data_IF_085608990438
#
_entry.id   IF_085608990438
#
_cell.length_a   1.000
_cell.length_b   1.000
_cell.length_c   1.000
_cell.angle_alpha   90.00
_cell.angle_beta   90.00
_cell.angle_gamma   90.00
#
_symmetry.space_group_name_H-M   'P 1'
#
loop_
_entity.id
_entity.type
_entity.pdbx_description
1 polymer ?
#
# COMPACT_ATOMS: atom_id res chain seq x y z
N UNK A 1 -27.66 65.35 -19.40
CA UNK A 1 -28.97 65.14 -20.06
C UNK A 1 -28.26 63.65 -21.47
N UNK A 2 -28.07 62.52 -20.38
CA UNK A 2 -28.77 61.95 -20.73
C UNK A 2 -30.14 61.04 -21.83
N UNK A 3 -29.47 60.39 -22.18
CA UNK A 3 -30.01 59.59 -23.76
C UNK A 3 -29.66 58.37 -23.20
N UNK A 4 -30.98 57.64 -22.61
CA UNK A 4 -31.08 56.02 -22.26
C UNK A 4 -31.73 55.49 -23.42
N UNK A 5 -31.04 54.46 -23.70
CA UNK A 5 -31.65 53.01 -24.85
C UNK A 5 -32.07 51.94 -23.88
N UNK A 6 -33.20 51.97 -23.64
CA UNK A 6 -32.97 50.36 -23.01
C UNK A 6 -33.51 49.27 -23.89
N UNK A 7 -31.64 48.14 -23.79
CA UNK A 7 -32.20 46.88 -24.28
C UNK A 7 -33.22 45.84 -24.02
N UNK A 8 -34.55 45.96 -24.47
CA UNK A 8 -35.46 44.88 -24.69
C UNK A 8 -34.86 43.56 -24.52
N UNK A 9 -35.02 42.99 -23.53
CA UNK A 9 -33.98 41.08 -23.68
C UNK A 9 -35.07 40.24 -24.18
N UNK A 10 -35.08 40.19 -25.42
CA UNK A 10 -36.30 38.93 -26.35
C UNK A 10 -35.85 37.41 -25.92
N UNK A 11 -36.42 37.06 -24.75
CA UNK A 11 -35.96 35.68 -24.26
C UNK A 11 -36.82 34.79 -25.26
N UNK A 12 -36.13 34.13 -26.27
CA UNK A 12 -36.62 32.94 -27.30
C UNK A 12 -36.23 31.98 -26.24
N UNK A 13 -37.36 31.21 -25.98
CA UNK A 13 -37.74 29.96 -25.58
C UNK A 13 -37.30 29.25 -26.47
N UNK A 14 -36.10 28.48 -26.41
CA UNK A 14 -35.83 27.40 -27.38
C UNK A 14 -36.27 26.29 -26.77
N UNK A 15 -37.70 25.66 -27.49
CA UNK A 15 -38.10 24.57 -27.74
C UNK A 15 -37.27 23.61 -28.59
N UNK A 16 -36.65 23.25 -27.53
CA UNK A 16 -35.20 22.05 -28.38
C UNK A 16 -36.32 20.98 -28.56
N UNK A 17 -37.28 20.75 -29.85
CA UNK A 17 -37.66 19.28 -29.93
C UNK A 17 -36.24 18.21 -30.56
N UNK A 18 -36.67 17.28 -29.47
CA UNK A 18 -35.36 16.28 -29.44
C UNK A 18 -36.00 15.17 -30.16
N UNK A 19 -35.51 15.50 -31.75
CA UNK A 19 -35.50 14.62 -32.47
C UNK A 19 -35.18 12.79 -32.44
N UNK A 20 -35.70 12.01 -31.95
CA UNK A 20 -35.26 10.47 -31.86
C UNK A 20 -33.67 9.85 -33.17
N UNK A 21 -33.21 10.48 -33.49
CA UNK A 21 -31.49 10.40 -33.98
C UNK A 21 -31.11 9.87 -33.01
N UNK A 22 -30.91 8.46 -33.42
CA UNK A 22 -29.88 7.49 -32.76
C UNK A 22 -28.68 8.39 -32.78
N UNK A 23 -28.14 8.43 -31.40
CA UNK A 23 -26.83 9.11 -31.42
C UNK A 23 -25.94 8.21 -32.42
N UNK A 24 -25.82 9.26 -33.75
CA UNK A 24 -24.39 8.85 -34.17
C UNK A 24 -22.98 8.32 -33.61
N UNK A 25 -23.02 6.79 -33.79
CA UNK A 25 -21.89 6.75 -33.50
C UNK A 25 -20.36 7.02 -33.08
N UNK A 26 -20.15 8.06 -32.14
CA UNK A 26 -18.91 8.88 -32.47
C UNK A 26 -17.69 7.94 -32.69
N UNK A 27 -17.77 6.93 -32.75
CA UNK A 27 -16.16 6.19 -33.26
C UNK A 27 -16.18 6.13 -34.69
N UNK A 28 -14.80 6.73 -34.96
CA UNK A 28 -14.56 6.48 -36.85
C UNK A 28 -13.91 5.21 -36.96
N UNK A 29 -14.69 5.14 -38.36
CA UNK A 29 -14.34 3.01 -38.71
C UNK A 29 -13.17 3.98 -39.25
N UNK A 30 -12.38 4.98 -39.79
CA UNK A 30 -11.29 4.95 -40.39
C UNK A 30 -10.16 4.90 -39.41
N UNK A 31 -10.27 4.75 -38.17
CA UNK A 31 -9.69 4.81 -37.18
C UNK A 31 -9.73 3.66 -35.96
N UNK A 32 -10.87 3.06 -36.56
CA UNK A 32 -10.93 2.20 -35.38
C UNK A 32 -11.29 0.71 -36.31
N UNK A 33 -10.86 -0.18 -36.69
CA UNK A 33 -11.13 -1.67 -37.07
C UNK A 33 -12.52 -1.78 -37.38
N UNK A 34 -13.58 -2.53 -38.10
CA UNK A 34 -14.85 -2.94 -37.24
C UNK A 34 -15.24 -3.97 -36.55
N UNK A 35 -13.67 -4.51 -36.17
CA UNK A 35 -13.71 -5.91 -35.59
C UNK A 35 -13.30 -5.18 -33.78
N UNK A 36 -13.01 -3.78 -33.86
CA UNK A 36 -12.64 -3.01 -32.64
C UNK A 36 -14.10 -2.80 -31.81
N UNK A 37 -13.53 -3.29 -30.51
CA UNK A 37 -14.43 -3.49 -29.19
C UNK A 37 -13.60 -1.95 -28.42
N UNK A 38 -14.92 -1.19 -28.05
CA UNK A 38 -14.12 -0.11 -27.39
C UNK A 38 -14.93 0.09 -25.89
N UNK A 39 -14.21 0.05 -25.02
CA UNK A 39 -14.84 0.06 -23.49
C UNK A 39 -15.52 1.53 -23.73
N UNK A 40 -16.75 2.15 -23.12
CA UNK A 40 -17.53 3.33 -22.87
C UNK A 40 -18.67 2.88 -21.75
N UNK A 41 -18.39 4.27 -21.24
CA UNK A 41 -19.42 4.65 -20.22
C UNK A 41 -20.04 6.02 -20.26
N UNK A 42 -21.55 5.42 -21.03
CA UNK A 42 -21.99 6.34 -21.60
C UNK A 42 -23.48 5.78 -21.82
N UNK A 43 -24.43 6.32 -20.92
CA UNK A 43 -25.93 5.53 -21.05
C UNK A 43 -26.38 5.51 -22.74
N UNK A 44 -26.36 6.70 -22.97
CA UNK A 44 -26.87 6.53 -24.94
C UNK A 44 -26.24 5.12 -26.11
N UNK A 45 -24.75 4.81 -25.30
CA UNK A 45 -23.95 4.03 -25.94
C UNK A 45 -24.45 2.36 -25.39
N UNK A 46 -24.74 2.51 -23.93
CA UNK A 46 -24.80 1.36 -23.32
C UNK A 46 -26.23 0.28 -23.34
N UNK A 47 -27.37 1.32 -24.30
CA UNK A 47 -28.84 0.88 -23.92
C UNK A 47 -29.22 -0.26 -25.03
N UNK A 48 -29.55 -1.24 -24.44
CA UNK A 48 -29.78 -2.63 -24.78
C UNK A 48 -31.26 -2.42 -25.57
N UNK A 49 -32.23 -1.32 -26.09
CA UNK A 49 -33.29 -1.37 -26.44
C UNK A 49 -34.53 -1.81 -25.84
N UNK A 50 -34.37 -2.35 -24.09
CA UNK A 50 -35.26 -2.55 -23.31
C UNK A 50 -35.14 -1.59 -22.24
N UNK A 51 -36.08 -0.99 -21.99
CA UNK A 51 -36.50 -0.13 -21.23
C UNK A 51 -36.51 0.52 -19.92
N UNK A 52 -35.02 -0.87 -19.63
CA UNK A 52 -35.15 -0.25 -18.36
C UNK A 52 -32.95 -0.06 -18.34
N UNK A 53 -33.06 1.49 -17.83
CA UNK A 53 -31.80 1.91 -17.80
C UNK A 53 -30.90 1.31 -16.65
N UNK A 54 -29.75 0.37 -17.23
CA UNK A 54 -29.20 -0.12 -16.43
C UNK A 54 -28.62 0.44 -15.16
N UNK A 55 -28.39 0.05 -13.58
CA UNK A 55 -27.98 1.29 -12.85
C UNK A 55 -26.47 1.85 -13.25
N UNK A 56 -25.89 0.96 -13.88
CA UNK A 56 -24.54 1.65 -14.44
C UNK A 56 -23.96 1.53 -15.64
N UNK A 57 -23.95 2.52 -16.37
CA UNK A 57 -23.74 2.12 -17.86
C UNK A 57 -22.66 2.25 -18.41
N UNK A 58 -21.80 0.77 -17.89
CA UNK A 58 -20.40 0.60 -18.37
C UNK A 58 -20.67 -0.56 -19.21
N UNK A 59 -20.58 -0.61 -20.45
CA UNK A 59 -20.17 -1.81 -21.87
C UNK A 59 -18.88 -1.50 -22.96
N UNK A 60 -19.06 -2.45 -23.09
CA UNK A 60 -18.50 -2.87 -24.48
C UNK A 60 -19.15 -2.64 -26.06
N UNK A 61 -18.46 -1.71 -26.91
CA UNK A 61 -19.41 -1.52 -27.94
C UNK A 61 -18.32 -2.04 -29.16
N UNK A 62 -18.85 -2.31 -30.13
CA UNK A 62 -18.71 -2.08 -31.43
C UNK A 62 -18.05 -0.96 -32.34
N UNK A 63 -17.13 -0.60 -33.15
CA UNK A 63 -17.25 0.13 -33.63
C UNK A 63 -17.98 1.18 -34.39
N UNK A 64 -18.95 0.53 -34.76
CA UNK A 64 -20.14 0.84 -35.43
C UNK A 64 -21.65 1.15 -34.47
N UNK A 65 -21.22 1.18 -32.85
CA UNK A 65 -21.96 1.18 -31.60
C UNK A 65 -23.14 0.33 -31.34
N UNK A 66 -23.04 -1.10 -32.20
CA UNK A 66 -24.03 -1.94 -32.57
C UNK A 66 -23.26 -3.29 -31.07
N UNK A 67 -24.29 -3.92 -30.91
CA UNK A 67 -24.36 -4.53 -30.00
C UNK A 67 -23.91 -4.63 -28.25
N UNK A 68 -24.38 -3.77 -27.55
CA UNK A 68 -23.51 -3.03 -26.61
C UNK A 68 -23.73 -4.29 -25.38
N UNK A 69 -22.30 -4.98 -25.11
CA UNK A 69 -22.41 -6.05 -23.95
C UNK A 69 -22.46 -5.24 -22.60
N UNK A 70 -23.30 -5.05 -21.52
CA UNK A 70 -22.83 -4.60 -20.50
C UNK A 70 -21.80 -5.27 -19.59
N UNK A 71 -21.49 -4.57 -19.12
CA UNK A 71 -20.41 -4.92 -17.93
C UNK A 71 -21.15 -4.67 -16.38
N UNK A 72 -20.55 -6.08 -15.79
CA UNK A 72 -21.27 -5.98 -14.08
C UNK A 72 -19.89 -5.90 -13.42
N UNK A 73 -20.36 -4.95 -12.14
CA UNK A 73 -19.27 -4.26 -11.51
C UNK A 73 -18.80 -5.80 -10.43
N UNK A 74 -17.32 -5.62 -10.58
CA UNK A 74 -17.14 -6.79 -9.41
C UNK A 74 -17.51 -6.87 -7.95
N UNK A 75 -17.46 -8.49 -7.76
CA UNK A 75 -18.50 -9.34 -6.69
C UNK A 75 -18.08 -8.03 -5.46
N UNK A 76 -17.07 -6.99 -5.40
CA UNK A 76 -16.52 -6.34 -4.06
C UNK A 76 -16.99 -5.03 -4.25
N UNK A 77 -18.04 -4.80 -5.30
CA UNK A 77 -18.32 -3.34 -5.93
C UNK A 77 -17.75 -2.21 -5.51
N UNK A 78 -16.62 -1.98 -5.95
CA UNK A 78 -15.20 -1.08 -5.36
C UNK A 78 -14.87 -0.70 -7.08
N UNK A 79 -15.09 -1.27 -8.04
CA UNK A 79 -14.84 -0.79 -9.46
C UNK A 79 -15.03 -1.85 -10.58
N UNK A 80 -14.52 -1.70 -11.34
CA UNK A 80 -14.74 -1.81 -12.65
C UNK A 80 -13.57 -3.09 -13.07
N UNK A 81 -13.49 -4.24 -13.39
CA UNK A 81 -12.12 -5.24 -13.45
C UNK A 81 -12.10 -5.89 -15.05
N UNK A 82 -12.08 -4.99 -16.11
CA UNK A 82 -12.43 -5.36 -17.00
C UNK A 82 -10.98 -6.41 -17.65
N UNK A 83 -11.24 -7.40 -17.61
CA UNK A 83 -10.28 -8.25 -17.96
C UNK A 83 -10.46 -8.48 -20.08
N UNK A 84 -9.80 -7.50 -20.39
CA UNK A 84 -9.78 -7.69 -21.88
C UNK A 84 -9.45 -8.17 -23.21
N UNK A 85 -9.26 -9.26 -23.16
CA UNK A 85 -9.00 -9.69 -24.59
C UNK A 85 -10.04 -9.65 -25.63
N UNK A 86 -11.23 -8.47 -25.39
CA UNK A 86 -12.21 -7.94 -26.12
C UNK A 86 -12.29 -6.29 -25.96
N UNK A 87 -10.74 -5.90 -25.67
CA UNK A 87 -10.78 -4.06 -25.75
C UNK A 87 -9.83 -3.58 -26.38
N UNK A 88 -10.23 -3.07 -27.50
CA UNK A 88 -9.32 -1.99 -28.76
C UNK A 88 -9.09 -0.60 -28.66
N UNK A 89 -10.26 -0.19 -27.87
CA UNK A 89 -10.17 0.85 -27.57
C UNK A 89 -10.94 1.77 -26.30
N UNK A 90 -10.75 2.83 -25.97
CA UNK A 90 -11.70 3.71 -24.51
C UNK A 90 -11.95 4.82 -25.38
N UNK A 91 -13.35 4.99 -25.31
CA UNK A 91 -14.26 5.93 -25.34
C UNK A 91 -14.40 6.80 -24.13
N UNK A 92 -15.91 7.52 -25.12
CA UNK A 92 -16.10 8.79 -23.50
C UNK A 92 -16.78 7.50 -22.35
N UNK A 93 -16.15 8.23 -21.07
CA UNK A 93 -16.22 7.51 -19.84
C UNK A 93 -17.36 8.83 -18.87
N UNK A 94 -18.34 9.46 -19.62
CA UNK A 94 -18.73 10.75 -18.59
C UNK A 94 -19.48 10.03 -17.93
N UNK A 95 -20.47 9.01 -17.72
CA UNK A 95 -21.31 8.57 -16.92
C UNK A 95 -20.53 7.10 -16.05
N UNK A 96 -19.32 7.40 -15.94
CA UNK A 96 -18.94 6.44 -15.27
C UNK A 96 -18.82 6.66 -13.59
N UNK A 97 -19.28 5.74 -12.60
CA UNK A 97 -19.69 6.13 -11.36
C UNK A 97 -18.33 7.02 -10.64
N UNK A 98 -18.49 8.45 -10.09
CA UNK A 98 -17.67 9.03 -9.23
C UNK A 98 -16.88 8.40 -8.22
N UNK A 99 -16.88 7.38 -8.11
CA UNK A 99 -16.47 6.82 -6.60
C UNK A 99 -15.98 5.63 -6.94
N UNK A 100 -15.72 4.76 -8.51
CA UNK A 100 -15.51 3.41 -8.88
C UNK A 100 -13.92 3.47 -9.45
N UNK A 101 -12.93 2.70 -8.93
CA UNK A 101 -11.68 2.29 -9.77
C UNK A 101 -12.41 1.82 -11.07
N UNK A 102 -11.27 2.51 -12.27
CA UNK A 102 -11.77 1.17 -13.33
C UNK A 102 -9.63 0.82 -13.43
N UNK A 103 -10.17 -0.73 -13.50
CA UNK A 103 -9.21 -1.39 -14.07
C UNK A 103 -8.88 -2.57 -15.15
N UNK A 104 -8.05 -1.66 -16.37
CA UNK A 104 -8.33 -2.36 -17.68
C UNK A 104 -7.24 -3.38 -17.74
N UNK A 105 -7.47 -4.70 -18.18
CA UNK A 105 -5.78 -5.45 -17.63
C UNK A 105 -5.78 -6.45 -19.27
N UNK A 106 -4.80 -6.71 -19.96
CA UNK A 106 -4.51 -7.81 -21.00
C UNK A 106 -5.48 -7.17 -22.31
N UNK A 107 -5.09 -6.66 -22.57
CA UNK A 107 -5.93 -5.71 -23.91
C UNK A 107 -5.12 -6.29 -25.06
N UNK A 108 -6.25 -6.88 -26.12
CA UNK A 108 -5.99 -7.47 -26.72
C UNK A 108 -5.31 -6.82 -27.97
N UNK A 109 -5.41 -5.51 -28.21
CA UNK A 109 -4.85 -3.99 -29.03
C UNK A 109 -3.74 -4.29 -29.14
N UNK A 110 -3.00 -4.62 -30.14
CA UNK A 110 -1.66 -4.11 -30.32
C UNK A 110 -0.85 -2.80 -29.90
N UNK A 111 -2.15 -1.80 -30.22
CA UNK A 111 -2.16 -0.98 -29.67
C UNK A 111 -3.48 -0.02 -29.09
N UNK A 112 -3.55 0.21 -27.85
CA UNK A 112 -5.21 0.17 -27.10
C UNK A 112 -5.37 1.76 -27.82
N UNK A 113 -6.09 2.03 -28.27
CA UNK A 113 -6.50 3.26 -28.68
C UNK A 113 -6.99 4.13 -27.43
N UNK A 114 -6.49 5.40 -27.35
CA UNK A 114 -6.93 6.17 -26.45
C UNK A 114 -7.44 7.84 -26.72
N UNK A 115 -7.66 8.39 -28.27
CA UNK A 115 -7.68 9.54 -28.78
C UNK A 115 -9.54 9.70 -28.60
N UNK A 116 -9.93 8.56 -28.25
CA UNK A 116 -11.71 9.29 -27.52
C UNK A 116 -11.36 8.81 -26.34
N UNK A 117 -11.17 8.84 -25.62
CA UNK A 117 -10.81 8.38 -23.95
C UNK A 117 -11.49 9.29 -23.79
N UNK A 118 -12.75 9.40 -22.80
CA UNK A 118 -12.82 10.94 -21.94
C UNK A 118 -13.03 10.81 -20.62
N UNK A 119 -11.77 10.61 -19.88
CA UNK A 119 -11.38 10.17 -18.56
C UNK A 119 -12.96 10.74 -17.31
N UNK A 120 -13.52 10.04 -16.46
CA UNK A 120 -14.34 10.59 -16.02
C UNK A 120 -13.83 11.53 -14.88
N UNK A 121 -14.86 12.33 -14.56
CA UNK A 121 -14.55 13.90 -14.24
C UNK A 121 -14.11 13.49 -12.69
N UNK A 122 -14.46 12.76 -12.36
CA UNK A 122 -13.91 12.22 -10.52
C UNK A 122 -13.61 11.01 -10.22
N UNK A 123 -12.66 10.06 -11.17
CA UNK A 123 -12.17 8.78 -10.81
C UNK A 123 -11.19 8.48 -10.22
N UNK A 124 -11.40 7.90 -8.83
CA UNK A 124 -10.42 7.94 -8.20
C UNK A 124 -8.84 7.47 -8.63
N UNK A 125 -8.80 6.28 -9.13
CA UNK A 125 -8.04 5.50 -9.89
C UNK A 125 -8.35 4.78 -10.70
N UNK A 126 -7.31 4.78 -11.87
CA UNK A 126 -7.03 3.67 -12.99
C UNK A 126 -6.06 2.92 -12.81
N UNK A 127 -5.94 1.77 -13.68
CA UNK A 127 -5.24 0.94 -13.38
C UNK A 127 -5.02 0.30 -14.79
N UNK A 128 -3.65 0.22 -15.60
CA UNK A 128 -3.73 -0.64 -16.50
C UNK A 128 -2.62 -1.33 -16.62
N UNK A 129 -3.10 -2.75 -17.05
CA UNK A 129 -1.84 -3.91 -17.02
C UNK A 129 -1.91 -4.98 -18.14
N UNK A 130 -0.90 -5.04 -18.19
CA UNK A 130 -0.46 -5.34 -19.83
C UNK A 130 -1.36 -4.92 -21.01
N UNK A 131 -1.42 -3.74 -21.19
CA UNK A 131 -1.96 -3.12 -22.21
C UNK A 131 -1.23 -2.39 -23.45
N UNK A 132 -0.73 -2.11 -24.10
CA UNK A 132 0.00 -1.77 -24.98
C UNK A 132 -0.26 -0.03 -25.61
N UNK A 133 -0.21 0.32 -25.19
CA UNK A 133 -0.75 2.25 -25.22
C UNK A 133 -0.25 2.53 -26.39
N UNK A 134 -0.50 3.60 -27.58
CA UNK A 134 0.08 4.45 -28.43
C UNK A 134 0.41 5.75 -27.34
N UNK A 135 1.89 5.89 -26.95
CA UNK A 135 1.72 7.28 -25.98
C UNK A 135 1.66 8.46 -26.41
N UNK A 136 1.78 8.67 -27.77
CA UNK A 136 1.71 9.68 -28.40
C UNK A 136 0.39 9.99 -28.39
N UNK A 137 -0.87 9.08 -28.27
CA UNK A 137 -2.37 9.45 -28.02
C UNK A 137 -2.99 9.81 -26.39
N UNK A 138 -2.19 9.12 -25.82
CA UNK A 138 -2.12 9.44 -24.25
C UNK A 138 -1.70 10.58 -23.82
N UNK A 139 -1.31 11.45 -24.48
CA UNK A 139 -0.52 13.17 -24.34
C UNK A 139 -1.66 13.51 -24.99
N UNK A 140 -2.76 13.64 -25.77
CA UNK A 140 -3.91 14.08 -26.29
C UNK A 140 -5.40 13.69 -25.45
N UNK A 141 -5.19 13.01 -24.38
CA UNK A 141 -6.12 12.95 -23.10
C UNK A 141 -6.43 14.21 -22.42
N UNK A 142 -7.64 14.23 -22.41
CA UNK A 142 -8.47 15.92 -21.73
C UNK A 142 -8.71 15.00 -20.57
N UNK A 143 -7.05 14.94 -19.96
CA UNK A 143 -7.25 14.98 -18.51
C UNK A 143 -7.59 15.73 -17.86
N UNK A 144 -9.25 15.74 -16.97
CA UNK A 144 -10.07 16.62 -16.15
C UNK A 144 -8.87 17.26 -15.00
N UNK A 145 -9.22 18.94 -14.92
CA UNK A 145 -8.65 19.20 -13.83
C UNK A 145 -9.28 18.78 -12.76
N UNK A 146 -9.15 17.32 -11.99
CA UNK A 146 -9.99 16.88 -10.66
C UNK A 146 -9.80 17.89 -9.55
N UNK A 147 -10.96 18.01 -9.00
CA UNK A 147 -10.54 18.40 -7.67
C UNK A 147 -10.22 17.40 -6.59
N UNK A 148 -10.13 16.37 -6.66
CA UNK A 148 -9.93 14.94 -5.71
C UNK A 148 -8.52 14.03 -6.23
N UNK A 149 -7.75 13.54 -5.49
CA UNK A 149 -6.68 12.83 -5.56
C UNK A 149 -6.63 12.14 -6.71
N UNK A 150 -6.09 12.04 -7.57
CA UNK A 150 -6.02 10.87 -8.67
C UNK A 150 -4.91 10.03 -8.93
N UNK A 151 -5.07 8.79 -8.92
CA UNK A 151 -3.94 7.34 -8.93
C UNK A 151 -4.32 7.30 -9.89
N UNK A 152 -2.88 6.95 -10.65
CA UNK A 152 -2.60 6.38 -12.16
C UNK A 152 -1.46 5.24 -12.01
N UNK A 153 -2.04 4.02 -12.37
CA UNK A 153 -1.00 2.63 -12.34
C UNK A 153 -1.14 2.22 -13.72
N UNK A 154 0.37 1.89 -14.05
CA UNK A 154 0.51 0.48 -15.06
C UNK A 154 1.32 -0.49 -14.82
N UNK A 155 1.08 -1.66 -15.15
CA UNK A 155 1.74 -2.61 -14.78
C UNK A 155 2.17 -3.60 -15.86
N UNK A 156 2.98 -3.86 -16.36
CA UNK A 156 3.67 -4.91 -17.46
C UNK A 156 3.26 -4.26 -18.95
N UNK A 157 4.33 -2.89 -18.81
CA UNK A 157 4.14 -2.07 -20.14
C UNK A 157 5.21 -1.75 -20.54
N UNK A 158 5.24 -1.57 -21.98
CA UNK A 158 6.28 -0.94 -22.60
C UNK A 158 6.32 0.49 -22.83
N UNK A 159 7.28 1.90 -22.05
CA UNK A 159 6.93 2.84 -22.28
C UNK A 159 7.49 3.82 -22.66
N UNK A 160 9.16 2.79 -23.34
CA UNK A 160 10.37 3.30 -23.55
C UNK A 160 10.41 3.81 -25.30
N UNK A 161 10.17 2.80 -25.78
CA UNK A 161 9.66 3.05 -27.55
C UNK A 161 9.27 4.28 -28.54
N UNK A 162 9.14 5.03 -27.62
CA UNK A 162 8.24 6.93 -28.18
C UNK A 162 9.64 7.55 -28.13
N UNK A 163 9.22 8.47 -29.67
CA UNK A 163 10.35 9.28 -29.40
C UNK A 163 9.68 10.65 -28.85
N UNK A 164 8.40 10.74 -28.37
CA UNK A 164 7.73 11.75 -27.62
C UNK A 164 7.68 11.68 -26.30
N UNK A 165 7.53 12.40 -25.40
CA UNK A 165 7.46 12.92 -23.83
C UNK A 165 6.05 12.59 -23.59
N UNK A 166 6.11 11.59 -22.30
CA UNK A 166 4.72 11.19 -22.02
C UNK A 166 4.43 12.01 -21.09
N UNK A 167 3.12 13.57 -20.95
CA UNK A 167 3.09 14.27 -20.27
C UNK A 167 1.53 14.05 -19.50
N UNK A 168 2.06 13.93 -17.79
CA UNK A 168 1.30 12.93 -16.74
C UNK A 168 -0.43 14.26 -16.50
N UNK A 169 -1.13 13.93 -16.09
CA UNK A 169 -2.44 14.32 -15.61
C UNK A 169 -2.06 15.05 -14.85
N UNK A 170 -2.42 16.73 -14.91
CA UNK A 170 -2.24 17.97 -13.98
C UNK A 170 -2.57 17.49 -12.47
N UNK A 171 -3.61 16.73 -12.16
CA UNK A 171 -3.86 16.64 -10.96
C UNK A 171 -3.53 14.91 -10.19
N UNK A 172 -2.52 14.40 -11.12
CA UNK A 172 -2.29 13.40 -10.24
C UNK A 172 -1.42 13.58 -9.22
N UNK A 173 -1.34 12.65 -8.35
CA UNK A 173 -0.78 12.56 -7.07
C UNK A 173 -0.40 11.21 -6.76
N UNK A 174 -1.10 10.09 -6.91
CA UNK A 174 -0.23 8.90 -7.06
C UNK A 174 -0.07 8.04 -8.56
N UNK A 175 1.55 7.92 -8.48
CA UNK A 175 1.42 7.12 -9.97
C UNK A 175 2.45 6.13 -9.41
N UNK A 176 2.24 4.70 -10.17
CA UNK A 176 3.22 3.07 -9.93
C UNK A 176 2.88 2.73 -11.80
N UNK A 177 4.09 2.21 -11.62
CA UNK A 177 4.77 1.47 -12.45
C UNK A 177 5.03 0.47 -12.12
N UNK A 178 4.65 -0.64 -12.56
CA UNK A 178 5.13 -2.07 -12.27
C UNK A 178 5.10 -2.75 -13.40
N UNK A 179 6.51 -3.37 -13.29
CA UNK A 179 7.33 -4.19 -14.35
C UNK A 179 7.12 -3.24 -15.84
N UNK A 180 7.49 -2.28 -16.36
CA UNK A 180 7.08 -1.36 -16.93
C UNK A 180 8.86 -1.51 -17.29
N UNK A 181 9.14 -0.83 -18.93
CA UNK A 181 10.01 -0.40 -19.68
C UNK A 181 10.04 1.21 -19.42
N UNK A 182 10.59 1.79 -19.25
CA UNK A 182 10.58 3.54 -18.34
C UNK A 182 11.65 4.10 -18.78
N UNK A 183 11.28 5.62 -19.83
CA UNK A 183 12.35 6.25 -19.79
C UNK A 183 12.40 7.50 -19.12
N UNK A 184 12.93 7.57 -18.00
CA UNK A 184 12.72 8.88 -17.19
C UNK A 184 12.68 10.26 -17.33
N UNK A 185 13.43 10.43 -18.17
CA UNK A 185 13.54 11.71 -18.54
C UNK A 185 12.61 12.10 -20.01
N UNK A 186 11.99 11.44 -19.94
CA UNK A 186 11.01 11.39 -21.30
C UNK A 186 9.22 11.42 -20.47
N UNK A 187 9.62 11.68 -19.36
CA UNK A 187 8.45 11.89 -18.47
C UNK A 187 8.27 13.33 -18.03
N UNK A 188 7.10 14.15 -18.55
CA UNK A 188 6.77 15.75 -18.07
C UNK A 188 5.78 15.17 -16.66
N UNK A 189 6.03 15.29 -15.47
CA UNK A 189 6.01 14.89 -14.26
C UNK A 189 5.00 16.20 -13.92
N UNK A 190 3.74 16.35 -13.03
CA UNK A 190 3.02 17.03 -12.79
C UNK A 190 3.73 17.90 -11.32
N UNK A 191 4.50 18.62 -11.28
CA UNK A 191 4.87 18.93 -10.26
C UNK A 191 4.82 19.32 -8.97
N UNK A 192 3.60 19.93 -8.79
CA UNK A 192 2.83 20.41 -7.80
C UNK A 192 2.08 19.21 -7.05
N UNK A 193 1.56 18.42 -7.86
CA UNK A 193 0.17 17.70 -7.51
C UNK A 193 0.96 16.14 -6.78
N UNK A 194 1.78 15.45 -7.82
CA UNK A 194 2.45 14.57 -7.30
C UNK A 194 3.13 14.27 -5.83
N UNK A 195 2.46 13.79 -5.46
CA UNK A 195 2.94 12.85 -4.05
C UNK A 195 3.25 11.66 -3.83
N UNK A 196 3.05 10.71 -4.26
CA UNK A 196 4.05 9.43 -4.39
C UNK A 196 4.27 8.69 -6.23
N UNK A 197 5.12 8.27 -6.02
CA UNK A 197 5.81 8.01 -7.03
C UNK A 197 6.14 6.62 -6.63
N UNK A 198 6.12 5.65 -7.86
CA UNK A 198 6.55 4.41 -7.04
C UNK A 198 6.60 3.31 -8.50
N UNK A 199 8.06 3.19 -8.55
CA UNK A 199 8.81 2.12 -9.60
C UNK A 199 9.13 0.96 -9.30
N UNK A 200 8.18 -0.03 -9.47
CA UNK A 200 7.99 -1.21 -8.89
C UNK A 200 8.99 -2.08 -9.53
N UNK A 201 9.88 -2.90 -9.85
CA UNK A 201 10.32 -3.68 -10.98
C UNK A 201 10.57 -3.14 -12.38
N UNK A 202 10.58 -1.41 -12.50
CA UNK A 202 10.73 -1.07 -13.56
C UNK A 202 11.94 -0.94 -14.10
N UNK A 203 12.30 -1.40 -15.72
CA UNK A 203 13.47 -1.04 -16.15
C UNK A 203 13.43 0.32 -16.40
N UNK A 204 14.48 0.64 -15.75
CA UNK A 204 14.95 2.13 -16.32
C UNK A 204 15.71 1.91 -17.46
N UNK A 205 15.50 2.61 -18.73
CA UNK A 205 16.45 2.55 -19.57
C UNK A 205 17.55 3.62 -19.64
N UNK A 206 17.46 4.89 -18.95
CA UNK A 206 18.73 5.74 -18.45
C UNK A 206 18.54 5.48 -16.73
N UNK A 207 19.37 5.92 -15.87
CA UNK A 207 19.39 6.01 -14.54
C UNK A 207 18.70 7.10 -14.59
N UNK A 208 18.04 7.63 -13.60
CA UNK A 208 16.84 8.55 -13.33
C UNK A 208 17.48 10.09 -13.45
N UNK A 209 17.45 10.90 -14.04
CA UNK A 209 17.76 12.10 -14.06
C UNK A 209 17.78 12.63 -12.95
N UNK A 210 18.62 13.26 -12.60
CA UNK A 210 19.32 14.04 -11.10
C UNK A 210 18.04 15.02 -10.94
N UNK A 211 17.12 14.63 -11.31
CA UNK A 211 15.70 15.94 -11.11
C UNK A 211 14.39 15.05 -10.55
N UNK A 212 13.92 14.31 -9.42
CA UNK A 212 12.74 14.07 -9.46
C UNK A 212 11.21 15.03 -8.95
N UNK A 213 10.26 14.67 -9.14
CA UNK A 213 9.62 15.98 -9.09
C UNK A 213 9.60 16.49 -7.46
N UNK A 214 9.33 17.89 -7.44
CA UNK A 214 9.94 18.66 -6.12
C UNK A 214 8.56 17.93 -5.15
N UNK A 215 7.47 17.79 -5.19
CA UNK A 215 6.41 17.75 -4.06
C UNK A 215 6.52 16.16 -4.39
N UNK A 216 7.41 15.19 -4.36
CA UNK A 216 7.20 13.68 -4.05
C UNK A 216 7.35 13.68 -2.50
N UNK A 217 6.48 13.03 -2.19
CA UNK A 217 6.70 13.04 -0.43
C UNK A 217 7.07 11.25 -0.18
N UNK A 218 6.61 10.14 -1.10
CA UNK A 218 6.77 8.68 -1.01
C UNK A 218 7.27 8.44 -2.46
N UNK A 219 8.70 8.06 -2.31
CA UNK A 219 9.52 7.59 -3.60
C UNK A 219 9.80 6.06 -3.37
N UNK A 220 8.66 5.09 -3.91
CA UNK A 220 9.40 3.39 -4.30
C UNK A 220 10.24 3.66 -5.75
N UNK A 221 11.80 3.04 -5.68
CA UNK A 221 11.89 2.63 -6.85
C UNK A 221 12.94 0.93 -6.48
N UNK A 222 12.00 0.04 -6.08
CA UNK A 222 12.87 -0.78 -5.61
C UNK A 222 12.71 -2.10 -7.11
N UNK A 223 13.63 -2.67 -6.85
CA UNK A 223 13.95 -3.91 -8.19
C UNK A 223 14.07 -3.24 -9.39
N UNK A 224 14.59 -2.11 -9.40
CA UNK A 224 14.60 -1.46 -10.54
C UNK A 224 15.73 -1.28 -11.62
N UNK A 225 17.00 -1.73 -11.07
CA UNK A 225 18.51 -1.76 -11.74
C UNK A 225 18.78 0.22 -11.17
N UNK A 226 18.62 0.36 -10.10
CA UNK A 226 19.17 1.80 -10.16
C UNK A 226 20.48 1.54 -9.61
N UNK A 227 21.58 2.38 -10.25
CA UNK A 227 23.23 2.34 -9.84
C UNK A 227 23.62 3.47 -9.14
N UNK A 228 22.74 4.81 -8.80
CA UNK A 228 22.97 6.03 -8.09
C UNK A 228 21.84 6.58 -7.83
N UNK A 229 21.75 7.36 -6.91
CA UNK A 229 20.78 7.72 -5.86
C UNK A 229 21.33 9.63 -5.44
N UNK A 230 21.09 10.43 -6.20
CA UNK A 230 21.46 11.64 -5.98
C UNK A 230 19.91 12.50 -6.04
N UNK A 231 19.99 13.58 -5.67
CA UNK A 231 19.06 14.93 -5.69
C UNK A 231 17.48 14.46 -5.41
N UNK A 232 17.21 14.22 -4.07
CA UNK A 232 15.87 13.59 -3.43
C UNK A 232 14.88 14.55 -3.24
N UNK A 233 13.75 14.46 -3.71
CA UNK A 233 12.98 15.51 -3.48
C UNK A 233 12.76 16.28 -2.67
N UNK A 234 12.77 17.42 -2.31
CA UNK A 234 12.98 18.29 -0.80
C UNK A 234 11.88 17.71 0.07
N UNK A 235 10.74 17.38 -0.49
CA UNK A 235 9.50 16.86 0.70
C UNK A 235 9.75 15.20 0.88
N UNK A 236 10.69 14.77 0.82
CA UNK A 236 10.50 13.10 0.63
C UNK A 236 10.71 12.68 2.19
N UNK A 237 9.79 11.79 2.30
CA UNK A 237 9.08 11.55 3.74
C UNK A 237 9.53 9.59 3.59
N UNK A 238 9.41 9.56 2.57
CA UNK A 238 9.58 7.56 2.79
C UNK A 238 10.78 7.71 1.29
N UNK A 239 11.24 6.70 1.29
CA UNK A 239 12.46 6.32 0.16
C UNK A 239 12.38 4.71 0.31
N UNK A 240 11.91 3.99 -0.71
CA UNK A 240 12.28 2.33 -0.85
C UNK A 240 13.04 2.72 -2.28
N UNK A 241 14.28 2.05 -2.28
CA UNK A 241 15.81 1.90 -2.81
C UNK A 241 15.73 0.25 -2.80
N UNK A 242 14.99 -0.61 -2.15
CA UNK A 242 15.34 -1.91 -2.10
C UNK A 242 15.52 -2.48 -3.51
N UNK A 243 16.40 -3.80 -3.48
CA UNK A 243 16.88 -4.93 -4.62
C UNK A 243 17.36 -3.81 -5.82
N UNK A 244 18.14 -2.95 -5.32
CA UNK A 244 18.92 -2.41 -6.46
C UNK A 244 20.19 -3.30 -7.42
N UNK A 245 21.02 -2.09 -7.86
CA UNK A 245 22.41 -2.06 -8.14
C UNK A 245 23.23 -0.67 -7.43
N UNK A 246 22.80 -0.49 -6.45
CA UNK A 246 23.39 0.77 -5.58
C UNK A 246 24.98 0.47 -5.46
N UNK A 247 26.03 1.44 -5.83
CA UNK A 247 27.13 1.14 -5.15
C UNK A 247 27.59 2.11 -4.16
N UNK A 248 27.02 3.63 -4.49
CA UNK A 248 27.20 4.58 -3.54
C UNK A 248 25.25 4.94 -3.00
N UNK A 249 25.94 5.74 -1.62
CA UNK A 249 24.51 6.39 -1.14
C UNK A 249 24.83 7.77 -0.56
N UNK A 250 25.54 8.42 -1.35
CA UNK A 250 26.32 9.71 -1.03
C UNK A 250 26.17 11.28 -1.15
N UNK A 251 26.53 12.17 -0.56
CA UNK A 251 26.02 13.50 -0.56
C UNK A 251 24.77 13.73 -0.82
N UNK A 252 23.52 13.30 0.33
CA UNK A 252 22.11 13.20 0.38
C UNK A 252 21.93 14.49 1.57
N UNK A 253 20.95 14.73 1.26
CA UNK A 253 20.43 15.78 2.41
C UNK A 253 18.87 15.46 2.09
N UNK A 254 18.38 14.54 3.02
CA UNK A 254 17.39 13.45 3.52
C UNK A 254 16.82 14.39 4.85
N UNK A 255 16.60 15.71 4.98
CA UNK A 255 16.14 16.45 6.21
C UNK A 255 14.35 16.03 6.54
N UNK A 256 13.93 16.12 5.76
CA UNK A 256 12.69 15.13 5.89
C UNK A 256 11.79 13.84 5.98
N UNK A 257 13.02 12.93 5.73
CA UNK A 257 12.60 11.03 5.98
C UNK A 257 12.28 10.63 7.18
N UNK A 258 10.93 10.32 7.28
CA UNK A 258 10.67 9.21 8.17
C UNK A 258 10.86 7.73 7.93
N UNK A 259 10.68 7.45 6.66
CA UNK A 259 11.48 6.16 6.36
C UNK A 259 12.23 5.76 5.34
N UNK A 260 13.45 5.08 5.37
CA UNK A 260 14.46 4.75 4.23
C UNK A 260 14.28 2.97 4.03
N UNK A 261 14.45 2.59 2.98
CA UNK A 261 14.56 0.79 2.54
C UNK A 261 15.66 1.01 1.33
N UNK A 262 17.36 0.47 1.42
CA UNK A 262 17.99 0.30 1.13
C UNK A 262 18.19 -1.68 0.76
N UNK A 263 17.83 -2.23 1.53
CA UNK A 263 17.61 -3.72 1.39
C UNK A 263 17.84 -4.31 0.07
N UNK A 264 19.03 -5.23 0.04
CA UNK A 264 19.04 -6.02 -1.39
C UNK A 264 20.13 -5.13 -2.25
N UNK A 265 20.77 -4.17 -1.83
CA UNK A 265 21.92 -3.71 -2.65
C UNK A 265 23.30 -4.25 -2.80
N UNK A 266 23.39 -5.39 -3.66
CA UNK A 266 24.90 -6.02 -3.41
C UNK A 266 25.77 -5.36 -3.46
N UNK A 267 26.01 -4.20 -4.57
CA UNK A 267 27.13 -3.48 -4.76
C UNK A 267 27.57 -2.21 -3.93
N UNK A 268 25.97 -2.31 -2.69
CA UNK A 268 26.34 -1.12 -1.93
C UNK A 268 27.78 -0.96 -1.28
N UNK A 269 28.59 -0.12 -1.25
CA UNK A 269 29.72 -0.26 -0.47
C UNK A 269 30.38 1.17 0.14
N UNK A 270 29.56 2.09 -0.11
CA UNK A 270 29.80 3.16 0.95
C UNK A 270 28.18 4.02 0.49
N UNK A 271 28.00 4.31 2.41
CA UNK A 271 27.17 5.21 2.61
C UNK A 271 28.08 6.68 3.26
N UNK A 272 28.04 7.80 2.37
CA UNK A 272 28.88 9.09 3.17
C UNK A 272 27.76 10.28 3.12
N UNK A 273 28.10 11.02 3.92
CA UNK A 273 27.86 12.58 3.63
C UNK A 273 26.48 12.95 4.02
N UNK A 274 25.81 11.98 4.12
CA UNK A 274 23.97 11.54 4.22
C UNK A 274 23.58 12.48 6.06
N UNK A 275 22.75 13.48 5.29
CA UNK A 275 21.98 14.24 6.61
C UNK A 275 20.56 13.95 6.29
N UNK A 276 20.29 12.86 7.68
CA UNK A 276 19.22 12.29 8.17
C UNK A 276 18.26 13.15 8.63
N UNK A 277 16.63 12.97 8.68
CA UNK A 277 15.73 13.40 9.62
C UNK A 277 16.19 13.36 10.65
N UNK A 278 15.51 13.69 11.79
CA UNK A 278 15.41 14.19 12.84
C UNK A 278 14.36 13.10 13.50
N UNK A 279 13.16 13.02 12.51
CA UNK A 279 11.90 12.27 11.99
C UNK A 279 11.77 10.88 11.73
N UNK A 280 13.21 10.65 11.24
CA UNK A 280 13.84 8.97 10.91
C UNK A 280 13.27 7.91 11.90
N UNK A 281 12.29 7.27 11.57
CA UNK A 281 11.28 6.26 12.11
C UNK A 281 11.82 5.06 11.73
N UNK A 282 12.50 4.91 10.15
CA UNK A 282 12.74 3.29 9.68
C UNK A 282 13.70 3.43 8.88
N UNK A 283 15.10 2.70 9.13
CA UNK A 283 15.92 2.27 8.42
C UNK A 283 16.29 0.90 8.08
N UNK A 284 16.03 0.69 7.21
CA UNK A 284 16.35 -0.33 6.86
C UNK A 284 17.23 -1.21 5.78
N UNK A 285 18.48 -2.37 5.91
CA UNK A 285 19.39 -2.13 5.14
C UNK A 285 19.83 -3.76 5.83
N UNK A 286 19.34 -4.47 4.55
CA UNK A 286 19.94 -6.10 4.75
C UNK A 286 20.87 -6.00 3.58
N UNK A 287 22.51 -6.86 3.52
CA UNK A 287 23.16 -7.19 2.84
C UNK A 287 22.90 -8.73 2.98
N UNK A 288 22.79 -9.36 1.14
CA UNK A 288 22.68 -10.76 1.13
C UNK A 288 23.98 -11.02 1.71
N UNK A 289 24.46 -11.89 2.60
CA UNK A 289 25.95 -12.44 2.52
C UNK A 289 26.14 -13.89 1.64
N UNK A 290 27.14 -13.35 0.37
CA UNK A 290 27.75 -14.59 0.10
C UNK A 290 29.32 -14.42 -0.67
N UNK A 291 29.74 -13.50 -0.70
CA UNK A 291 31.35 -12.84 -0.47
C UNK A 291 31.74 -12.75 0.21
N UNK A 292 32.88 -12.42 0.70
CA UNK A 292 33.96 -11.03 1.97
C UNK A 292 33.93 -9.87 1.41
N UNK A 293 32.83 -9.26 2.22
CA UNK A 293 32.97 -7.37 1.50
C UNK A 293 33.33 -6.65 2.64
N UNK A 294 34.25 -5.82 2.82
CA UNK A 294 33.80 -4.78 3.50
C UNK A 294 33.33 -3.45 3.15
N UNK A 295 32.27 -3.31 3.80
CA UNK A 295 31.41 -1.68 3.25
C UNK A 295 32.36 -1.29 4.20
N UNK A 296 32.67 0.29 3.65
CA UNK A 296 33.66 1.29 3.99
C UNK A 296 32.70 2.39 3.87
N UNK A 297 31.80 1.95 5.19
CA UNK A 297 30.75 3.08 5.56
C UNK A 297 31.60 4.17 6.52
N UNK A 298 31.43 5.03 6.29
CA UNK A 298 32.06 6.64 6.63
C UNK A 298 30.76 7.02 7.00
N UNK A 299 30.61 6.59 8.12
CA UNK A 299 28.90 7.45 8.09
C UNK A 299 29.14 7.93 10.09
N UNK A 300 28.83 8.96 10.07
CA UNK A 300 28.39 9.32 11.61
C UNK A 300 26.73 9.13 11.62
N UNK A 301 26.48 8.26 12.16
CA UNK A 301 25.53 7.31 12.76
C UNK A 301 24.20 7.18 12.20
N UNK A 302 23.49 5.66 12.06
CA UNK A 302 23.76 4.65 12.11
C UNK A 302 22.97 3.42 11.91
N UNK A 303 23.57 2.28 11.44
CA UNK A 303 23.02 1.08 11.51
C UNK A 303 23.82 -0.02 12.04
N UNK A 304 23.35 -0.56 13.10
CA UNK A 304 23.75 -2.37 13.57
C UNK A 304 25.12 -2.82 12.72
N UNK A 305 26.23 -2.68 12.68
CA UNK A 305 27.60 -3.76 12.56
C UNK A 305 28.85 -3.34 13.70
N UNK A 306 29.49 -4.27 14.21
CA UNK A 306 30.82 -4.06 14.92
C UNK A 306 31.55 -3.22 15.08
N UNK A 307 31.35 -2.86 16.69
CA UNK A 307 32.28 -1.12 17.12
C UNK A 307 33.70 -1.87 17.48
N UNK A 308 34.88 -1.26 17.03
CA UNK A 308 35.92 -1.51 17.49
C UNK A 308 37.02 -0.29 16.92
N UNK A 309 36.51 0.60 16.18
CA UNK A 309 37.21 1.33 15.60
C UNK A 309 35.97 3.08 15.36
N UNK A 310 35.67 3.60 16.14
CA UNK A 310 34.33 4.78 15.83
C UNK A 310 34.20 5.77 16.29
N UNK A 311 34.17 7.32 15.24
CA UNK A 311 34.67 8.57 16.11
C UNK A 311 33.57 9.19 15.56
N UNK A 312 33.05 9.95 16.52
CA UNK A 312 31.15 10.79 16.34
C UNK A 312 31.78 12.46 16.27
N UNK A 313 31.06 13.24 15.32
CA UNK A 313 30.86 15.24 16.24
C UNK A 313 30.25 14.80 16.96
N UNK A 314 29.36 16.16 17.89
CA UNK A 314 28.74 16.68 18.75
C UNK A 314 27.15 16.50 18.27
N UNK A 315 27.23 17.17 17.35
CA UNK A 315 25.86 17.75 16.86
C UNK A 315 24.83 16.58 16.20
N UNK A 316 25.57 15.58 15.70
CA UNK A 316 24.53 14.36 15.36
C UNK A 316 24.30 13.35 16.64
N UNK A 317 25.61 13.25 17.75
CA UNK A 317 24.79 13.11 18.92
C UNK A 317 23.65 13.51 19.66
N UNK A 318 23.87 15.24 19.66
CA UNK A 318 23.12 15.46 20.03
C UNK A 318 21.40 15.53 19.92
N UNK A 319 21.72 15.17 18.76
CA UNK A 319 20.09 14.66 17.35
C UNK A 319 19.51 13.41 17.89
N UNK A 320 20.29 12.30 17.79
CA UNK A 320 19.66 10.87 18.41
C UNK A 320 19.73 10.66 19.47
N UNK A 321 20.15 11.85 20.46
CA UNK A 321 20.08 11.45 21.77
C UNK A 321 18.70 12.02 22.28
N UNK A 322 18.27 13.00 21.51
CA UNK A 322 17.00 13.76 21.59
C UNK A 322 16.08 13.06 21.19
N UNK A 323 15.72 12.04 20.58
CA UNK A 323 14.78 11.00 20.01
C UNK A 323 13.89 10.87 21.47
N UNK A 324 13.03 10.98 21.82
CA UNK A 324 11.97 10.47 23.15
C UNK A 324 11.98 8.75 22.76
N UNK A 325 12.05 8.01 23.81
CA UNK A 325 11.90 6.95 24.11
C UNK A 325 11.03 6.14 24.29
N UNK A 326 9.74 7.17 23.99
CA UNK A 326 8.24 7.12 24.35
C UNK A 326 7.70 6.34 23.37
N UNK A 327 7.52 6.30 22.05
CA UNK A 327 7.24 5.68 20.67
C UNK A 327 8.04 4.81 19.78
N UNK A 328 8.56 3.92 20.62
CA UNK A 328 9.23 2.60 20.16
C UNK A 328 8.35 1.52 20.39
N UNK A 329 6.85 1.46 18.73
CA UNK A 329 6.95 0.25 17.99
C UNK A 329 5.79 -0.66 18.85
N UNK A 330 4.35 -0.56 18.81
CA UNK A 330 3.93 -1.28 19.27
C UNK A 330 3.80 -2.55 17.72
N UNK A 331 4.14 -3.58 18.18
CA UNK A 331 3.94 -4.85 17.09
C UNK A 331 3.72 -5.88 18.74
N UNK A 332 2.89 -6.51 18.15
CA UNK A 332 2.07 -7.25 19.06
C UNK A 332 2.74 -8.65 19.40
N UNK A 333 3.81 -8.99 19.66
CA UNK A 333 4.19 -10.16 20.15
C UNK A 333 5.62 -10.55 20.71
N UNK A 334 6.77 -9.48 20.21
CA UNK A 334 7.86 -9.50 20.05
C UNK A 334 8.87 -8.48 21.05
N UNK A 335 8.91 -8.36 22.18
CA UNK A 335 9.68 -7.10 22.93
C UNK A 335 11.33 -7.81 22.97
N UNK A 336 12.40 -6.54 22.35
CA UNK A 336 13.61 -6.77 22.76
C UNK A 336 13.56 -4.89 23.60
N UNK A 337 14.68 -5.53 24.65
CA UNK A 337 15.00 -4.03 25.66
C UNK A 337 16.54 -3.66 25.28
N UNK A 338 16.90 -2.96 24.87
CA UNK A 338 18.70 -2.26 24.87
C UNK A 338 18.94 -1.57 26.20
N UNK A 339 20.14 -1.83 26.47
CA UNK A 339 21.05 -1.02 27.87
C UNK A 339 22.14 -0.81 27.53
N UNK A 340 22.92 0.43 27.47
CA UNK A 340 24.51 0.54 27.29
C UNK A 340 25.31 0.37 28.45
N UNK A 341 24.09 0.21 29.60
CA UNK A 341 25.54 -0.45 30.94
C UNK A 341 24.32 -1.56 31.16
N UNK A 342 24.91 -2.69 31.08
CA UNK A 342 24.53 -4.00 31.30
C UNK A 342 24.92 -4.39 33.02
N UNK A 343 24.03 -4.01 33.83
CA UNK A 343 23.87 -3.48 35.36
C UNK A 343 23.09 -5.39 35.59
N UNK A 344 23.58 -5.15 37.21
CA UNK A 344 22.93 -6.92 37.48
C UNK A 344 21.46 -6.26 37.98
N UNK A 345 20.91 -5.36 37.79
CA UNK A 345 19.48 -5.02 37.40
C UNK A 345 19.25 -4.91 36.32
N UNK A 346 19.42 -5.18 35.20
CA UNK A 346 19.06 -5.04 33.88
C UNK A 346 19.50 -6.33 33.48
N UNK A 347 20.28 -7.67 34.12
CA UNK A 347 20.54 -8.47 34.22
C UNK A 347 18.96 -9.18 34.71
N UNK A 348 18.26 -8.69 35.67
CA UNK A 348 17.66 -9.53 36.89
C UNK A 348 16.36 -9.19 36.12
N UNK A 349 16.00 -8.08 35.43
CA UNK A 349 14.88 -7.61 34.96
C UNK A 349 14.81 -8.44 33.70
N UNK A 350 16.03 -8.81 32.81
CA UNK A 350 16.19 -9.74 31.86
C UNK A 350 15.57 -11.29 31.93
N UNK A 351 16.11 -11.25 32.89
CA UNK A 351 16.05 -13.15 33.83
C UNK A 351 14.23 -13.03 33.96
N UNK A 352 13.79 -12.01 34.20
CA UNK A 352 12.20 -12.19 34.71
C UNK A 352 11.52 -12.30 33.81
N UNK A 353 11.37 -11.89 33.02
CA UNK A 353 10.49 -12.06 31.71
C UNK A 353 11.05 -13.43 30.60
N UNK A 354 12.01 -14.44 31.20
CA UNK A 354 12.48 -15.09 30.01
C UNK A 354 13.32 -14.73 28.99
N UNK A 355 14.18 -13.32 29.16
CA UNK A 355 15.03 -12.83 28.55
C UNK A 355 16.38 -13.54 28.22
N UNK A 356 17.16 -13.28 27.30
CA UNK A 356 18.76 -13.79 27.28
C UNK A 356 19.43 -12.66 26.98
N UNK A 357 20.15 -12.03 28.07
CA UNK A 357 20.94 -11.22 27.39
C UNK A 357 22.42 -11.07 26.43
N UNK A 358 22.02 -10.29 25.71
CA UNK A 358 22.63 -10.48 24.27
C UNK A 358 23.28 -8.97 23.99
N UNK A 359 24.58 -8.90 23.11
CA UNK A 359 25.31 -7.78 23.32
C UNK A 359 25.39 -7.19 22.05
N UNK A 360 24.39 -6.03 21.81
CA UNK A 360 24.59 -5.42 20.65
C UNK A 360 24.88 -4.06 20.96
N UNK A 361 26.23 -3.89 19.88
CA UNK A 361 27.09 -2.74 19.73
C UNK A 361 27.95 -2.18 21.47
N UNK A 362 28.29 -2.84 21.75
CA UNK A 362 29.22 -3.05 23.28
C UNK A 362 28.53 -2.90 23.89
N UNK A 363 26.91 -2.42 24.01
CA UNK A 363 25.61 -2.61 24.75
C UNK A 363 24.95 -3.84 25.14
N UNK A 364 24.67 -4.00 25.82
CA UNK A 364 23.70 -5.66 26.11
C UNK A 364 22.35 -5.33 26.16
N UNK A 365 21.25 -5.91 25.30
CA UNK A 365 20.37 -5.91 25.37
C UNK A 365 19.45 -7.19 25.46
N UNK A 366 18.62 -7.50 26.20
CA UNK A 366 17.18 -8.43 27.44
C UNK A 366 16.74 -8.81 25.68
N UNK A 367 16.91 -10.12 25.16
CA UNK A 367 15.88 -10.75 24.27
C UNK A 367 14.83 -11.59 24.81
N UNK A 368 13.63 -11.62 24.66
CA UNK A 368 13.14 -12.53 24.90
C UNK A 368 12.76 -13.63 24.12
N UNK A 369 12.27 -14.70 24.44
CA UNK A 369 12.13 -15.73 23.40
C UNK A 369 10.45 -15.84 23.66
N UNK A 370 10.19 -16.14 21.94
CA UNK A 370 8.58 -16.17 21.79
C UNK A 370 8.08 -17.79 22.12
N UNK A 371 9.06 -18.28 22.90
CA UNK A 371 8.06 -19.52 23.36
C UNK A 371 7.18 -20.00 24.73
N UNK A 372 6.87 -18.69 25.05
CA UNK A 372 5.70 -18.58 25.97
C UNK A 372 4.39 -19.13 25.85
N UNK A 373 4.73 -20.21 25.03
CA UNK A 373 3.38 -20.85 24.39
C UNK A 373 3.41 -22.46 24.14
N UNK A 374 4.07 -23.51 25.41
CA UNK A 374 3.79 -24.75 25.16
C UNK A 374 4.14 -25.07 26.47
N UNK A 375 3.23 -25.18 27.58
CA UNK A 375 3.72 -25.91 29.08
C UNK A 375 4.50 -26.11 29.59
N UNK A 376 4.38 -25.61 30.79
CA UNK A 376 5.59 -25.81 32.07
C UNK A 376 4.37 -25.40 33.23
N UNK A 377 2.99 -25.52 33.27
CA UNK A 377 2.36 -25.68 33.84
C UNK A 377 2.14 -26.74 34.98
N UNK A 378 3.44 -27.01 35.62
CA UNK A 378 3.63 -27.63 36.96
C UNK A 378 4.98 -27.11 37.78
N UNK A 379 4.97 -26.65 38.99
CA UNK A 379 4.98 -27.40 40.34
C UNK A 379 3.82 -26.48 41.63
N UNK A 380 3.48 -25.11 41.01
CA UNK A 380 3.02 -24.68 42.13
C UNK A 380 1.35 -24.20 42.56
N UNK A 381 0.84 -24.51 41.23
CA UNK A 381 -0.27 -24.80 41.10
C UNK A 381 -0.98 -25.89 41.33
N UNK A 382 -0.46 -27.28 41.33
CA UNK A 382 -0.81 -28.72 41.92
C UNK A 382 -0.79 -28.37 43.62
N UNK A 383 0.09 -27.50 44.01
CA UNK A 383 0.89 -27.98 45.67
C UNK A 383 -0.75 -26.83 46.30
N UNK A 384 -1.15 -25.78 45.44
CA UNK A 384 -2.54 -25.53 46.18
C UNK A 384 -3.83 -25.98 45.85
N UNK A 385 -3.57 -26.28 44.47
CA UNK A 385 -4.80 -26.96 44.46
C UNK A 385 -5.08 -28.57 44.88
N UNK A 386 -4.44 -29.19 45.39
CA UNK A 386 -4.15 -30.42 45.84
C UNK A 386 -4.55 -30.17 47.93
N UNK A 387 -4.07 -28.63 48.50
CA UNK A 387 -4.34 -28.69 49.60
C UNK A 387 -5.82 -27.97 49.69
N UNK A 388 -6.19 -27.68 48.64
CA UNK A 388 -7.40 -26.83 48.49
C UNK A 388 -8.93 -28.63 48.32
N UNK A 389 -8.51 -29.39 47.60
CA UNK A 389 -9.03 -30.56 46.82
C UNK A 389 -8.98 -31.62 48.49
N UNK A 390 -8.09 -32.06 49.09
CA UNK A 390 -7.82 -32.53 50.13
C UNK A 390 -9.04 -32.16 51.22
N UNK A 391 -9.05 -30.52 50.98
CA UNK A 391 -9.88 -30.47 52.15
C UNK A 391 -11.21 -30.32 51.85
N UNK A 392 -11.43 -29.88 50.73
CA UNK A 392 -13.29 -30.91 49.99
C UNK A 392 -13.68 -31.97 50.46
N UNK A 393 -12.56 -33.00 50.14
CA UNK A 393 -12.77 -34.36 50.06
C UNK A 393 -12.74 -35.15 51.85
N UNK A 394 -11.75 -34.35 52.51
CA UNK A 394 -12.22 -34.69 53.91
C UNK A 394 -13.19 -33.82 54.51
N UNK A 395 -13.69 -32.71 54.34
CA UNK A 395 -15.01 -32.23 54.42
C UNK A 395 -16.48 -32.91 54.04
N UNK A 396 -16.14 -33.31 52.78
CA UNK A 396 -17.20 -34.34 51.88
C UNK A 396 -17.30 -35.96 53.43
N UNK A 397 -15.99 -36.36 53.20
CA UNK A 397 -15.68 -37.51 54.07
C UNK A 397 -16.02 -37.36 55.26
N UNK A 398 -16.20 -36.18 56.05
CA UNK A 398 -16.69 -35.85 57.46
C UNK A 398 -18.12 -35.60 57.30
N UNK A 399 -18.57 -35.11 56.46
CA UNK A 399 -20.13 -34.69 56.30
C UNK A 399 -21.06 -35.49 56.10
N UNK A 400 -20.45 -37.07 55.07
CA UNK A 400 -20.59 -38.04 54.88
C UNK A 400 -20.79 -39.34 56.24
N UNK A 401 -20.16 -39.13 56.97
CA UNK A 401 -19.59 -39.86 58.16
C UNK A 401 -20.71 -39.28 59.16
N UNK A 402 -21.16 -38.13 59.43
CA UNK A 402 -21.93 -37.39 60.17
C UNK A 402 -23.55 -37.70 59.84
N UNK A 403 -23.45 -38.06 58.76
CA UNK A 403 -25.21 -38.08 58.38
C UNK A 403 -25.27 -39.60 58.03
N UNK A 404 -24.30 -40.61 58.13
CA UNK A 404 -24.41 -42.08 58.27
C UNK A 404 -24.45 -42.29 59.92
N UNK A 405 -24.01 -41.47 61.03
CA UNK A 405 -24.06 -41.52 62.31
C UNK A 405 -25.62 -40.67 62.79
N UNK A 406 -26.46 -39.72 61.78
CA UNK A 406 -27.53 -39.32 62.43
C UNK A 406 -28.83 -39.97 61.55
N UNK A 407 -28.17 -41.10 60.98
CA UNK A 407 -28.99 -42.03 59.89
C UNK A 407 -29.17 -43.62 60.97
N UNK A 408 -28.49 -43.92 61.68
CA UNK A 408 -28.27 -44.92 62.70
C UNK A 408 -28.92 -44.92 63.89
N UNK A 409 -29.02 -43.30 64.11
CA UNK A 409 -29.91 -42.87 65.46
C UNK A 409 -31.44 -42.57 65.04
N UNK A 410 -31.86 -42.54 63.86
CA UNK A 410 -32.89 -42.76 63.39
C UNK A 410 -33.60 -43.73 63.16
N UNK A 411 -33.10 -44.95 62.82
CA UNK A 411 -33.57 -46.20 62.45
C UNK A 411 -34.54 -46.83 63.62
N UNK A 412 -36.17 -46.39 63.41
CA UNK A 412 -37.19 -46.86 64.17
C UNK A 412 -36.81 -48.74 64.38
N UNK A 413 -37.42 -49.00 65.33
CA UNK A 413 -37.37 -50.64 65.88
C UNK A 413 -38.86 -50.74 64.91
N UNK A 414 -38.82 -51.34 64.20
CA UNK A 414 -39.84 -52.14 63.15
C UNK A 414 -40.32 -52.90 64.27
N UNK A 415 -41.31 -52.70 65.08
CA UNK A 415 -42.60 -53.07 65.49
C UNK A 415 -43.83 -54.29 64.53
N UNK A 416 -43.44 -55.54 64.47
CA UNK A 416 -44.72 -56.10 64.02
C UNK A 416 -45.83 -55.85 65.03
N UNK A 417 -46.95 -56.16 63.76
CA UNK A 417 -48.55 -56.04 64.38
C UNK A 417 -48.76 -56.14 62.75
N UNK A 418 -49.36 -57.85 61.99
CA UNK A 418 -50.48 -58.87 62.26
C UNK A 418 -51.45 -58.04 61.76
N UNK A 419 -52.25 -58.86 60.77
CA UNK A 419 -53.26 -58.94 60.86
C UNK A 419 -53.86 -60.21 60.56
N UNK A 420 -54.33 -61.17 61.10
CA UNK A 420 -55.35 -61.76 60.96
C UNK A 420 -56.72 -61.54 60.84
N UNK A 421 -57.64 -62.00 59.32
CA UNK A 421 -58.62 -62.07 58.79
C UNK A 421 -58.42 -63.25 57.66
#
# INVERSE_FOLDING_TARGET
MHCFIPLLALSAAITARQTDESPACPFDASRYPDSAHILVADARLCTTGTSTTPPFPVCIVGAACDSPKLLSRNKDRTGFDIDGEDVDGLGPMTDFPSNLYLNVRNCRASRLALRDFLPPANIPSTTFFNCPFAVDEFNTIPWPSLSLPFSLKFEAMDLVNHNTSLIMPPALQNMELANCSFAFNRVVWPSQSIKKLALHNARLSDNPPYQYPPSVQALYINASGLMDFANPPPLLRILDLRSNRLTRFENLSLTDLQDITLDYNPNLTSVRNVTFSRRLTGLYIILVLGETWSLNVDISTAIDAPISQFHLTKGTWDALNSLDAHDAFSTISEGYIASMRWTDDSKRACDAVRGVATTLHNSTVCVVSDNSGATDLNVSLIALGSTASILVVVAAVCHWRWRRRAAAVTSPMKDTWEMTT
#
